data_IF_642044495387
#
_entry.id   IF_642044495387
#
_cell.length_a   1.000
_cell.length_b   1.000
_cell.length_c   1.000
_cell.angle_alpha   90.00
_cell.angle_beta   90.00
_cell.angle_gamma   90.00
#
_symmetry.space_group_name_H-M   'P 1'
#
loop_
_entity.id
_entity.type
_entity.pdbx_description
1 polymer ?
#
# COMPACT_ATOMS: atom_id res chain seq x y z
N UNK A 1 22.87 -13.76 14.70
CA UNK A 1 23.35 -12.36 13.76
C UNK A 1 22.10 -12.51 12.28
N UNK A 2 21.50 -13.64 11.69
CA UNK A 2 20.50 -13.38 10.85
C UNK A 2 19.36 -12.12 11.30
N UNK A 3 18.71 -12.87 12.65
CA UNK A 3 17.46 -12.19 13.08
C UNK A 3 17.62 -10.87 13.33
N UNK A 4 19.05 -10.82 13.89
CA UNK A 4 19.49 -8.67 14.17
C UNK A 4 19.24 -8.09 13.08
N UNK A 5 19.69 -8.69 11.77
CA UNK A 5 19.12 -7.49 10.36
C UNK A 5 18.16 -7.82 9.89
N UNK A 6 17.26 -8.90 9.95
CA UNK A 6 16.09 -8.91 9.89
C UNK A 6 15.13 -8.20 10.63
N UNK A 7 14.90 -8.13 11.59
CA UNK A 7 14.84 -7.05 12.84
C UNK A 7 15.06 -5.71 12.44
N UNK A 8 16.30 -5.27 11.63
CA UNK A 8 16.73 -4.02 11.37
C UNK A 8 16.08 -3.65 9.96
N UNK A 9 16.00 -4.78 8.91
CA UNK A 9 15.48 -3.94 7.64
C UNK A 9 13.82 -3.64 8.01
N UNK A 10 12.84 -4.95 8.81
CA UNK A 10 11.65 -4.51 9.56
C UNK A 10 12.10 -3.18 9.93
N UNK A 11 12.59 -2.90 10.37
CA UNK A 11 12.59 -1.27 11.34
C UNK A 11 12.55 -0.65 10.09
N UNK A 12 13.66 -0.71 9.34
CA UNK A 12 13.57 0.49 8.23
C UNK A 12 12.84 0.65 7.26
N UNK A 13 11.86 -0.75 6.98
CA UNK A 13 10.57 -0.60 6.24
C UNK A 13 9.44 -0.20 6.81
N UNK A 14 9.32 -0.12 8.18
CA UNK A 14 8.52 0.32 8.94
C UNK A 14 8.57 1.77 9.02
N UNK A 15 9.72 2.36 9.32
CA UNK A 15 9.98 3.66 9.59
C UNK A 15 9.65 4.91 8.13
N UNK A 16 9.83 3.80 6.92
CA UNK A 16 10.08 4.48 5.90
C UNK A 16 8.59 4.06 4.74
N UNK A 17 7.81 3.54 4.63
CA UNK A 17 6.76 3.22 4.02
C UNK A 17 5.69 3.12 4.64
N UNK A 18 4.49 3.70 3.72
CA UNK A 18 3.09 3.56 4.07
C UNK A 18 2.29 2.44 3.09
N UNK A 19 1.84 1.61 3.85
CA UNK A 19 0.88 0.79 2.85
C UNK A 19 -0.90 1.25 2.80
N UNK A 20 -1.00 0.62 1.78
CA UNK A 20 -2.49 0.65 1.40
C UNK A 20 -3.49 -0.64 1.55
N UNK A 21 -4.50 -0.55 2.36
CA UNK A 21 -5.27 -1.74 2.29
C UNK A 21 -6.81 -1.31 2.23
N UNK A 22 -7.54 -1.78 1.11
CA UNK A 22 -8.72 -1.85 0.61
C UNK A 22 -9.62 -3.13 0.34
N UNK A 23 -10.50 -3.62 1.77
CA UNK A 23 -11.28 -4.37 1.87
C UNK A 23 -12.37 -3.88 1.08
N UNK A 24 -12.93 -5.11 0.65
CA UNK A 24 -14.43 -5.31 0.04
C UNK A 24 -15.24 -5.57 0.92
N UNK A 25 -16.85 -5.33 -0.02
CA UNK A 25 -17.76 -5.79 1.17
C UNK A 25 -17.73 -6.74 1.17
N UNK A 26 -17.90 -7.57 0.29
CA UNK A 26 -17.72 -9.16 0.30
C UNK A 26 -16.86 -10.10 -1.10
N UNK A 27 -17.48 -11.49 -1.23
CA UNK A 27 -16.53 -11.57 -2.18
C UNK A 27 -16.83 -12.24 -3.59
N UNK A 28 -17.91 -11.32 -3.96
CA UNK A 28 -18.75 -11.53 -4.74
C UNK A 28 -18.06 -10.75 -6.50
N UNK A 29 -17.98 -11.11 -7.41
CA UNK A 29 -16.97 -10.69 -8.54
C UNK A 29 -17.68 -9.19 -8.69
N UNK A 30 -18.41 -9.07 -8.18
CA UNK A 30 -19.40 -7.49 -8.37
C UNK A 30 -18.44 -6.81 -7.42
N UNK A 31 -18.90 -6.74 -6.10
CA UNK A 31 -17.98 -6.37 -4.73
C UNK A 31 -16.38 -6.49 -4.99
N UNK A 32 -15.61 -7.29 -5.73
CA UNK A 32 -14.14 -7.52 -5.80
C UNK A 32 -14.20 -6.15 -6.89
N UNK A 33 -14.43 -6.15 -7.55
CA UNK A 33 -14.86 -5.49 -9.14
C UNK A 33 -14.37 -3.65 -8.58
N UNK A 34 -15.57 -3.24 -7.58
CA UNK A 34 -16.21 -2.25 -6.98
C UNK A 34 -14.45 -1.63 -6.50
N UNK A 35 -14.25 -2.40 -5.47
CA UNK A 35 -12.65 -2.79 -4.58
C UNK A 35 -11.64 -1.84 -5.67
N UNK A 36 -11.52 -2.79 -6.64
CA UNK A 36 -10.40 -2.74 -7.82
C UNK A 36 -10.71 -0.83 -8.22
N UNK A 37 -11.39 -0.71 -8.82
CA UNK A 37 -12.24 0.89 -9.12
C UNK A 37 -12.10 1.61 -8.31
N UNK A 38 -12.37 1.68 -7.12
CA UNK A 38 -12.22 2.62 -5.78
C UNK A 38 -10.64 2.61 -5.57
N UNK A 39 -9.70 1.76 -5.12
CA UNK A 39 -8.91 1.33 -5.66
C UNK A 39 -7.62 2.65 -6.33
N UNK A 40 -7.97 2.46 -7.66
CA UNK A 40 -7.40 2.87 -9.14
C UNK A 40 -7.66 4.24 -8.70
N UNK A 41 -9.21 4.58 -8.37
CA UNK A 41 -9.47 6.01 -8.19
C UNK A 41 -8.90 6.91 -6.81
N UNK A 42 -8.99 6.15 -5.74
CA UNK A 42 -8.17 6.98 -4.47
C UNK A 42 -6.30 6.85 -4.86
N UNK A 43 -5.40 6.12 -5.92
CA UNK A 43 -4.10 6.31 -6.07
C UNK A 43 -4.10 7.33 -6.40
N UNK A 44 -4.65 7.86 -8.23
CA UNK A 44 -5.00 8.62 -8.94
C UNK A 44 -5.48 10.15 -8.28
N UNK A 45 -5.86 9.66 -7.11
CA UNK A 45 -6.04 11.28 -6.48
C UNK A 45 -4.90 11.60 -5.70
N UNK A 46 -4.46 10.71 -4.79
CA UNK A 46 -2.92 11.11 -4.06
C UNK A 46 -1.46 10.64 -4.42
N UNK A 47 -1.94 10.01 -5.78
CA UNK A 47 -0.08 9.63 -5.87
C UNK A 47 1.18 10.79 -6.53
N UNK A 48 0.20 12.04 -6.60
CA UNK A 48 0.84 13.48 -6.90
C UNK A 48 1.19 13.65 -5.75
N UNK A 49 0.84 13.78 -4.71
CA UNK A 49 0.50 14.36 -3.55
C UNK A 49 1.85 13.66 -2.98
N UNK A 50 1.14 11.96 -3.25
CA UNK A 50 2.73 11.77 -2.32
C UNK A 50 3.94 11.82 -2.81
N UNK A 51 4.34 12.08 -4.30
CA UNK A 51 5.56 12.41 -4.93
C UNK A 51 6.36 13.30 -4.60
N UNK A 52 5.25 14.60 -3.95
CA UNK A 52 6.19 16.01 -3.65
C UNK A 52 6.34 15.51 -1.55
N UNK A 53 6.27 14.56 -1.29
CA UNK A 53 6.51 14.43 0.25
C UNK A 53 8.02 14.04 0.03
N UNK A 54 9.08 13.87 0.73
CA UNK A 54 10.44 13.61 1.16
C UNK A 54 10.44 12.61 2.09
N UNK A 55 9.52 12.61 2.92
CA UNK A 55 9.10 11.43 4.36
C UNK A 55 7.81 11.05 4.68
N UNK A 56 7.98 9.78 5.16
CA UNK A 56 6.97 9.30 5.24
C UNK A 56 6.43 9.36 6.33
N UNK A 57 6.72 10.81 7.04
CA UNK A 57 5.73 11.68 8.18
C UNK A 57 5.04 12.62 7.10
N UNK A 58 5.90 13.27 6.77
CA UNK A 58 5.34 14.12 5.51
C UNK A 58 3.88 13.67 4.62
N UNK A 59 4.48 12.57 4.00
CA UNK A 59 3.30 11.64 3.52
C UNK A 59 1.87 11.30 3.81
N UNK A 60 2.52 11.26 5.22
CA UNK A 60 1.28 10.52 6.68
C UNK A 60 0.46 11.91 6.62
N UNK A 61 1.08 12.74 6.87
CA UNK A 61 0.12 13.89 7.00
C UNK A 61 -0.43 14.39 5.87
N UNK A 62 -0.26 14.30 5.02
CA UNK A 62 -0.75 15.20 3.40
C UNK A 62 -2.04 13.88 3.44
N UNK A 63 -2.17 12.64 3.68
CA UNK A 63 -2.76 11.55 3.34
C UNK A 63 -4.17 12.10 4.90
N UNK A 64 -3.80 12.21 5.86
CA UNK A 64 -4.61 12.51 6.87
C UNK A 64 -5.72 13.73 6.39
N UNK A 65 -4.99 15.20 5.79
CA UNK A 65 -5.10 16.16 5.48
C UNK A 65 -6.48 15.34 4.39
N UNK A 66 -6.10 14.69 3.92
CA UNK A 66 -7.18 14.49 2.66
C UNK A 66 -8.12 13.39 3.16
N UNK A 67 -8.36 12.82 3.97
CA UNK A 67 -8.89 11.78 4.91
C UNK A 67 -10.62 11.87 4.00
N UNK A 68 -11.30 13.51 4.22
CA UNK A 68 -12.71 13.23 3.52
C UNK A 68 -12.95 13.23 2.05
N UNK A 69 -11.54 13.79 1.11
CA UNK A 69 -11.96 13.95 -0.03
C UNK A 69 -11.43 12.28 -0.59
N UNK A 70 -10.63 11.47 -0.09
CA UNK A 70 -10.30 10.02 -0.18
C UNK A 70 -11.90 9.69 0.04
N UNK A 71 -12.50 9.52 0.96
CA UNK A 71 -13.70 8.79 1.57
C UNK A 71 -14.66 9.39 0.30
N UNK A 72 -14.67 11.06 0.32
CA UNK A 72 -15.72 11.34 -1.09
C UNK A 72 -15.26 10.53 -2.21
N UNK A 73 -14.01 10.31 -2.87
CA UNK A 73 -13.80 9.61 -4.08
C UNK A 73 -14.19 8.71 -4.02
N UNK A 74 -14.03 7.30 -2.95
CA UNK A 74 -14.33 6.37 -2.78
C UNK A 74 -16.06 5.77 -3.08
N UNK A 75 -16.70 7.15 -2.46
CA UNK A 75 -18.28 6.66 -2.59
C UNK A 75 -19.17 7.44 -3.89
N UNK A 76 -18.32 8.50 -4.70
CA UNK A 76 -18.32 8.48 -6.03
C UNK A 76 -18.22 7.31 -6.59
N UNK A 77 -17.05 6.53 -6.62
CA UNK A 77 -17.16 5.25 -7.06
C UNK A 77 -18.23 3.92 -6.91
N UNK A 78 -18.55 3.91 -5.87
CA UNK A 78 -19.55 2.60 -5.18
C UNK A 78 -20.84 3.81 -5.84
N UNK A 79 -20.76 4.70 -6.23
CA UNK A 79 -22.45 5.76 -7.00
C UNK A 79 -22.87 4.96 -7.74
N UNK A 80 -21.44 5.31 -8.91
CA UNK A 80 -21.43 5.34 -10.12
C UNK A 80 -21.84 3.75 -10.78
N UNK A 81 -21.16 2.90 -9.82
CA UNK A 81 -21.29 1.63 -10.17
C UNK A 81 -23.09 0.88 -9.55
N UNK A 82 -23.45 2.45 -8.67
CA UNK A 82 -25.74 1.63 -8.25
C UNK A 82 -25.37 1.22 -7.56
N UNK A 83 -24.42 1.24 -6.23
CA UNK A 83 -24.06 0.60 -5.03
C UNK A 83 -24.46 1.94 -3.91
N UNK A 84 -25.17 1.67 -2.72
CA UNK A 84 -24.78 2.36 -1.61
C UNK A 84 -24.47 1.68 -0.54
N UNK A 85 -22.74 1.69 -0.58
CA UNK A 85 -22.05 1.17 0.92
C UNK A 85 -21.64 2.38 1.50
N UNK A 86 -21.12 1.51 2.81
CA UNK A 86 -20.87 2.77 3.68
C UNK A 86 -19.22 2.58 3.85
N UNK A 87 -18.10 3.86 3.32
CA UNK A 87 -17.28 3.86 3.54
C UNK A 87 -16.19 4.31 4.82
N UNK A 88 -15.28 3.61 4.82
CA UNK A 88 -14.59 4.04 6.08
C UNK A 88 -13.05 4.36 6.32
N UNK A 89 -12.86 5.38 6.15
CA UNK A 89 -11.11 5.46 5.99
C UNK A 89 -10.73 5.64 7.17
N UNK A 90 -9.24 5.02 7.28
CA UNK A 90 -9.00 4.47 8.90
C UNK A 90 -6.97 4.55 8.61
N UNK A 91 -6.72 5.67 9.36
CA UNK A 91 -4.95 5.25 9.36
C UNK A 91 -4.62 4.68 10.42
N UNK A 92 -3.82 3.47 10.10
CA UNK A 92 -3.55 2.33 11.33
C UNK A 92 -2.55 1.59 11.64
N UNK A 93 -2.21 1.64 12.01
CA UNK A 93 -0.93 0.40 12.75
C UNK A 93 -1.14 -0.56 12.22
N UNK A 94 -1.11 -1.80 11.31
CA UNK A 94 -1.54 -3.22 11.33
C UNK A 94 -0.64 -4.17 10.44
N UNK A 95 -1.00 -5.46 10.70
CA UNK A 95 0.32 -6.58 10.31
C UNK A 95 -0.52 -6.49 8.83
N UNK A 96 0.68 -6.68 7.96
CA UNK A 96 0.88 -7.01 6.45
C UNK A 96 1.50 -8.53 6.23
N UNK A 97 0.85 -9.53 5.62
CA UNK A 97 1.14 -10.47 4.72
C UNK A 97 2.33 -9.80 3.82
N UNK A 98 3.57 -11.26 3.73
CA UNK A 98 4.18 -10.73 2.74
C UNK A 98 3.58 -10.52 1.54
N UNK A 99 4.42 -9.63 0.87
CA UNK A 99 3.96 -9.34 -0.35
C UNK A 99 5.16 -9.00 -1.58
N UNK A 100 5.09 -9.59 -2.86
CA UNK A 100 5.97 -9.15 -3.81
C UNK A 100 5.20 -8.39 -4.84
N UNK A 101 5.48 -7.47 -5.11
CA UNK A 101 5.85 -6.37 -6.48
C UNK A 101 6.56 -6.56 -7.51
N UNK A 102 6.21 -6.95 -8.46
CA UNK A 102 7.43 -7.40 -9.57
C UNK A 102 8.77 -7.90 -8.91
N UNK A 103 9.78 -7.19 -9.34
CA UNK A 103 11.24 -7.46 -8.16
C UNK A 103 11.01 -7.42 -6.84
N UNK A 104 10.35 -6.34 -6.15
CA UNK A 104 10.94 -6.17 -4.66
C UNK A 104 9.32 -7.04 -3.98
N UNK A 105 10.39 -7.26 -2.57
CA UNK A 105 9.68 -8.96 -1.42
C UNK A 105 9.42 -7.50 -0.53
N UNK A 106 8.64 -7.16 0.45
CA UNK A 106 8.16 -6.79 1.11
C UNK A 106 7.55 -7.88 2.00
N UNK A 107 8.44 -7.78 3.50
CA UNK A 107 8.10 -8.93 4.32
C UNK A 107 6.80 -9.01 5.13
N UNK A 108 6.58 -9.55 5.57
CA UNK A 108 5.20 -9.62 6.93
C UNK A 108 5.91 -8.78 8.03
N UNK A 109 4.67 -7.93 8.26
CA UNK A 109 5.49 -6.81 9.71
C UNK A 109 4.02 -6.22 9.78
N UNK A 110 4.36 -5.15 10.82
CA UNK A 110 3.44 -4.26 11.43
C UNK A 110 4.01 -2.57 10.72
N UNK A 111 3.01 -1.98 9.77
CA UNK A 111 3.25 -0.80 9.12
C UNK A 111 2.02 -0.04 9.34
N UNK A 112 2.49 1.26 9.24
CA UNK A 112 1.25 1.95 8.57
C UNK A 112 0.95 2.13 7.89
N UNK A 113 -0.71 2.38 7.42
CA UNK A 113 -1.36 2.56 6.57
C UNK A 113 -2.24 2.96 6.60
N UNK A 114 -2.82 3.27 4.86
CA UNK A 114 -4.02 4.04 5.12
C UNK A 114 -5.21 2.42 4.51
N UNK A 115 -6.10 2.26 5.22
CA UNK A 115 -7.34 1.54 5.47
C UNK A 115 -8.28 2.02 4.29
N UNK A 116 -9.09 1.34 3.24
CA UNK A 116 -10.27 1.95 3.31
C UNK A 116 -11.56 0.69 3.39
N UNK A 117 -12.74 0.95 4.20
CA UNK A 117 -13.14 -0.26 4.17
C UNK A 117 -14.76 -0.15 4.11
N UNK A 118 -14.48 -0.47 2.52
CA UNK A 118 -16.01 -0.79 2.06
C UNK A 118 -16.86 -2.01 2.56
N UNK A 119 -18.58 -1.55 2.89
CA UNK A 119 -19.68 -1.90 3.81
C UNK A 119 -19.20 -2.65 4.43
N UNK A 120 -19.34 -3.98 4.54
CA UNK A 120 -19.19 -4.78 5.90
C UNK A 120 -17.80 -5.08 5.57
N UNK A 121 -16.71 -4.97 5.17
CA UNK A 121 -15.61 -5.56 4.48
C UNK A 121 -15.47 -6.70 4.90
N UNK A 122 -15.89 -7.56 4.44
CA UNK A 122 -16.03 -9.00 4.77
C UNK A 122 -15.12 -9.84 3.56
N UNK A 123 -14.85 -9.12 2.29
CA UNK A 123 -14.30 -9.82 1.07
C UNK A 123 -12.82 -9.36 1.44
N UNK A 124 -12.23 -10.22 0.16
CA UNK A 124 -10.72 -10.52 0.00
C UNK A 124 -10.15 -9.11 0.04
N UNK A 125 -8.77 -8.97 0.44
CA UNK A 125 -8.34 -7.89 0.63
C UNK A 125 -7.17 -7.22 -0.26
N UNK A 126 -7.47 -5.59 -0.97
CA UNK A 126 -6.15 -5.44 -1.91
C UNK A 126 -4.77 -4.80 -0.87
N UNK A 127 -3.85 -5.40 -1.20
CA UNK A 127 -2.85 -4.72 -0.51
C UNK A 127 -1.42 -4.50 -1.16
N UNK A 128 -1.21 -2.65 -1.00
CA UNK A 128 0.16 -2.06 -1.43
C UNK A 128 0.58 -1.51 -0.73
N UNK A 129 1.77 -0.83 -1.37
CA UNK A 129 2.64 0.67 -0.68
C UNK A 129 2.52 1.30 -1.31
N UNK A 130 1.56 2.55 -0.75
CA UNK A 130 1.27 3.73 -0.83
C UNK A 130 2.25 4.92 -1.01
N UNK A 131 3.77 4.40 -0.69
CA UNK A 131 4.44 5.78 -0.27
C UNK A 131 5.87 4.81 0.30
N UNK A 132 6.99 4.75 -0.59
CA UNK A 132 6.93 5.50 -1.96
C UNK A 132 5.63 4.50 -3.44
N UNK A 133 5.47 5.15 -3.90
CA UNK A 133 4.05 4.84 -4.86
C UNK A 133 4.36 3.76 -5.49
N UNK A 134 4.31 2.95 -5.41
CA UNK A 134 4.68 1.39 -5.54
C UNK A 134 3.19 0.57 -5.73
N UNK A 135 2.13 1.33 -5.93
CA UNK A 135 0.68 0.37 -6.25
C UNK A 135 0.49 0.45 -7.72
N UNK A 136 0.16 -0.60 -8.30
CA UNK A 136 -0.22 -0.88 -9.49
C UNK A 136 -2.00 -0.49 -10.15
N UNK A 137 -1.72 0.23 -11.28
CA UNK A 137 -2.80 0.81 -11.86
C UNK A 137 -3.16 -0.41 -13.51
N UNK A 138 -4.31 -0.40 -13.09
CA UNK A 138 -5.20 -1.13 -14.85
C UNK A 138 -4.69 -2.39 -14.98
N UNK A 139 -3.06 -2.66 -14.97
CA UNK A 139 -3.12 -3.92 -15.75
C UNK A 139 -1.98 -5.23 -14.92
N UNK A 140 -2.22 -5.04 -13.57
CA UNK A 140 -1.47 -5.83 -12.88
C UNK A 140 -0.23 -5.71 -12.56
N UNK A 141 0.32 -4.83 -13.70
CA UNK A 141 1.77 -5.23 -13.94
C UNK A 141 2.62 -4.35 -13.22
N UNK A 142 3.62 -3.96 -12.47
CA UNK A 142 4.10 -3.37 -11.22
C UNK A 142 5.06 -2.74 -12.63
N UNK A 143 4.78 -1.54 -12.76
CA UNK A 143 6.16 -0.49 -13.38
C UNK A 143 6.59 0.40 -12.45
N UNK A 144 7.57 0.04 -11.64
CA UNK A 144 8.40 0.44 -10.81
C UNK A 144 9.27 1.49 -12.09
N UNK A 145 8.76 2.87 -12.06
CA UNK A 145 9.29 3.90 -13.05
C UNK A 145 11.01 3.98 -12.05
N UNK A 146 11.52 4.71 -13.02
CA UNK A 146 12.84 5.06 -12.02
C UNK A 146 12.67 5.89 -11.16
N UNK A 147 12.19 6.54 -11.37
CA UNK A 147 11.36 7.67 -10.07
C UNK A 147 11.32 6.95 -8.42
N UNK A 148 10.57 5.77 -8.70
CA UNK A 148 9.57 5.36 -7.73
C UNK A 148 11.10 4.81 -7.21
N UNK A 149 11.86 4.05 -7.80
CA UNK A 149 12.95 3.21 -7.42
C UNK A 149 14.48 4.18 -6.50
N UNK A 150 14.50 5.19 -7.21
CA UNK A 150 15.53 6.07 -6.95
C UNK A 150 15.19 6.46 -5.68
N UNK A 151 13.52 7.30 -4.76
CA UNK A 151 12.81 7.19 -3.91
C UNK A 151 13.11 6.61 -3.08
N UNK A 152 12.83 4.88 -3.43
CA UNK A 152 13.39 4.12 -2.17
C UNK A 152 14.61 3.82 -1.95
N UNK A 153 15.86 4.01 -3.01
CA UNK A 153 16.81 3.92 -2.64
C UNK A 153 17.15 5.22 -1.65
N UNK A 154 16.68 6.42 -1.71
CA UNK A 154 16.97 7.46 -0.93
C UNK A 154 16.07 7.09 0.24
N UNK A 155 15.18 7.02 0.38
CA UNK A 155 14.34 6.46 1.93
C UNK A 155 15.11 5.39 2.70
N UNK A 156 15.46 3.93 1.99
CA UNK A 156 15.40 2.89 2.56
C UNK A 156 16.59 2.87 2.47
N UNK A 157 17.82 3.25 1.52
CA UNK A 157 19.14 2.88 1.64
C UNK A 157 19.31 2.06 0.33
N UNK A 158 20.42 1.69 -0.11
CA UNK A 158 20.41 0.93 -1.60
C UNK A 158 21.13 -0.51 -1.11
N UNK A 159 21.16 -0.34 0.07
CA UNK A 159 21.28 -2.09 0.65
C UNK A 159 20.29 -2.52 1.29
N UNK A 160 19.22 -1.71 1.65
CA UNK A 160 18.04 -2.25 1.59
C UNK A 160 17.44 -2.75 0.45
N UNK A 161 17.47 -1.68 -0.37
CA UNK A 161 16.48 -2.19 -1.91
C UNK A 161 17.03 -3.13 -2.30
N UNK A 162 18.57 -3.46 -2.36
CA UNK A 162 19.45 -4.75 -2.57
C UNK A 162 18.55 -5.90 -2.16
N UNK A 163 18.01 -5.73 -0.83
CA UNK A 163 17.69 -7.31 -0.04
C UNK A 163 16.40 -7.06 -0.42
N UNK A 164 15.76 -6.69 -0.36
CA UNK A 164 14.00 -6.71 -0.80
C UNK A 164 13.98 -7.36 -2.65
N UNK A 165 14.87 -6.78 -3.09
CA UNK A 165 15.00 -7.16 -4.71
C UNK A 165 15.39 -8.43 -5.10
N UNK A 166 16.53 -9.14 -4.45
CA UNK A 166 17.31 -10.59 -4.55
C UNK A 166 16.47 -11.71 -4.24
N UNK A 167 15.38 -11.14 -4.00
CA UNK A 167 13.91 -11.86 -4.11
C UNK A 167 13.36 -13.03 -3.58
N UNK A 168 14.01 -14.39 -4.11
CA UNK A 168 12.99 -15.68 -3.80
C UNK A 168 13.81 -16.20 -2.53
N UNK A 169 15.02 -15.79 -2.05
CA UNK A 169 15.90 -16.02 -0.87
C UNK A 169 15.15 -15.18 0.31
N UNK A 170 14.86 -14.16 0.17
CA UNK A 170 14.13 -13.14 1.41
C UNK A 170 12.82 -13.62 2.18
N UNK A 171 11.88 -14.19 1.43
CA UNK A 171 11.05 -14.61 1.53
C UNK A 171 11.14 -16.34 2.19
N UNK A 172 12.60 -16.27 2.48
CA UNK A 172 12.30 -17.71 3.20
C UNK A 172 13.54 -17.17 4.79
N UNK A 173 14.10 -15.89 4.21
CA UNK A 173 15.08 -15.28 5.46
C UNK A 173 13.96 -14.90 6.31
N UNK A 174 13.19 -14.81 5.80
CA UNK A 174 11.26 -13.93 6.74
C UNK A 174 10.32 -14.32 7.61
N UNK A 175 10.77 -16.16 6.76
CA UNK A 175 9.87 -17.11 7.43
C UNK A 175 10.60 -18.09 8.38
N UNK A 176 11.92 -17.96 8.88
CA UNK A 176 12.74 -18.73 10.13
C UNK A 176 12.84 -17.49 10.95
#
# INVERSE_FOLDING_TARGET
FHKIQQNKIQQNLKNNLIRFHVRANSDSSFDQACKLKVRDAVISKVSQMMDKADTKEEAFDILKKQKDSIKNTAQEILKKEGVIQKVKVHFVQEKFPEKTYGQYTFPEGIYDALRIDLGEAKGHNWWCVMFPDLCVTKDDKVRINNTARKKMEKLLGKKAVEKITKDKYLGWLFKA
#
